data_IF_137520117384
#
_entry.id   IF_137520117384
#
_cell.length_a   1.000
_cell.length_b   1.000
_cell.length_c   1.000
_cell.angle_alpha   90.00
_cell.angle_beta   90.00
_cell.angle_gamma   90.00
#
_symmetry.space_group_name_H-M   'P 1'
#
loop_
_entity.id
_entity.type
_entity.pdbx_description
1 polymer ?
#
# COMPACT_ATOMS: atom_id res chain seq x y z
N UNK A 1 -65.31 -30.32 16.58
CA UNK A 1 -65.05 -29.31 16.47
C UNK A 1 -64.15 -29.12 17.77
N UNK A 2 -62.70 -28.53 17.06
CA UNK A 2 -61.61 -28.59 17.85
C UNK A 2 -60.80 -27.07 16.90
N UNK A 3 -60.95 -25.72 17.18
CA UNK A 3 -60.62 -24.61 16.79
C UNK A 3 -58.97 -25.00 17.19
N UNK A 4 -57.88 -25.13 16.16
CA UNK A 4 -57.04 -24.84 16.17
C UNK A 4 -56.53 -23.44 16.16
N UNK A 5 -55.20 -22.85 16.97
CA UNK A 5 -55.24 -21.48 17.18
C UNK A 5 -54.75 -21.07 15.82
N UNK A 6 -54.85 -19.63 15.62
CA UNK A 6 -54.06 -19.02 14.24
C UNK A 6 -53.06 -18.89 14.59
N UNK A 7 -52.10 -19.24 13.46
CA UNK A 7 -50.48 -18.53 14.04
C UNK A 7 -50.93 -17.29 13.80
N UNK A 8 -50.43 -16.10 15.14
CA UNK A 8 -50.12 -15.03 15.49
C UNK A 8 -49.70 -14.11 13.96
N UNK A 9 -50.35 -13.02 13.57
CA UNK A 9 -49.83 -12.49 12.48
C UNK A 9 -48.97 -11.67 12.88
N UNK A 10 -48.16 -11.57 12.11
CA UNK A 10 -46.70 -10.76 12.24
C UNK A 10 -46.81 -9.22 12.41
N UNK A 11 -46.18 -8.76 13.60
CA UNK A 11 -46.64 -7.62 13.81
C UNK A 11 -45.51 -6.62 13.05
N UNK A 12 -45.84 -5.75 12.40
CA UNK A 12 -45.12 -5.02 11.80
C UNK A 12 -43.97 -4.31 12.58
N UNK A 13 -42.88 -4.73 12.83
CA UNK A 13 -41.57 -3.45 13.73
C UNK A 13 -41.74 -2.06 13.99
N UNK A 14 -42.24 -1.42 14.93
CA UNK A 14 -42.28 -0.15 15.24
C UNK A 14 -40.92 0.59 15.09
N UNK A 15 -40.84 0.91 13.99
CA UNK A 15 -39.78 1.89 13.29
C UNK A 15 -39.47 3.47 13.94
N UNK A 16 -41.15 3.74 14.29
CA UNK A 16 -40.99 4.73 15.49
C UNK A 16 -40.14 5.31 16.47
N UNK A 17 -39.65 4.03 17.19
CA UNK A 17 -38.64 4.14 18.13
C UNK A 17 -37.43 4.39 17.53
N UNK A 18 -37.12 4.38 17.16
CA UNK A 18 -35.42 4.79 16.37
C UNK A 18 -35.23 6.18 16.16
N UNK A 19 -34.32 6.88 17.33
CA UNK A 19 -34.37 8.49 17.00
C UNK A 19 -34.15 8.58 15.72
N UNK A 20 -34.04 10.10 15.06
CA UNK A 20 -33.99 10.43 14.63
C UNK A 20 -32.46 11.02 14.01
N UNK A 21 -31.61 11.13 12.56
CA UNK A 21 -30.21 11.67 12.71
C UNK A 21 -29.72 12.82 13.18
N UNK A 22 -30.66 13.80 13.30
CA UNK A 22 -30.68 15.18 14.07
C UNK A 22 -30.69 15.10 15.58
N UNK A 23 -31.42 13.91 15.78
CA UNK A 23 -31.22 13.61 17.62
C UNK A 23 -29.86 13.99 17.82
N UNK A 24 -29.81 12.17 17.18
CA UNK A 24 -28.41 11.53 17.45
C UNK A 24 -26.85 12.61 17.51
N UNK A 25 -27.29 13.07 16.39
CA UNK A 25 -25.88 14.04 16.00
C UNK A 25 -26.46 15.41 16.84
N UNK A 26 -26.91 15.64 18.02
CA UNK A 26 -27.19 16.39 18.62
C UNK A 26 -26.63 15.87 20.38
N UNK A 27 -26.88 14.64 20.38
CA UNK A 27 -26.20 14.17 21.15
C UNK A 27 -24.58 14.44 22.25
N UNK A 28 -24.66 15.15 23.40
CA UNK A 28 -22.96 15.59 23.52
C UNK A 28 -22.07 13.94 23.34
N UNK A 29 -22.24 13.06 23.34
CA UNK A 29 -21.48 11.86 22.87
C UNK A 29 -20.88 11.66 21.68
N UNK A 30 -22.03 12.38 20.53
CA UNK A 30 -21.42 12.27 19.49
C UNK A 30 -20.88 14.04 19.13
N UNK A 31 -21.26 14.81 19.88
CA UNK A 31 -20.94 16.30 19.39
C UNK A 31 -19.72 16.74 19.69
N UNK A 32 -19.30 15.97 21.08
CA UNK A 32 -17.70 16.09 21.27
C UNK A 32 -16.90 15.21 19.60
N UNK A 33 -17.17 14.39 19.48
CA UNK A 33 -16.44 13.86 17.98
C UNK A 33 -16.65 14.91 16.71
N UNK A 34 -17.17 16.07 16.63
CA UNK A 34 -16.70 17.04 15.61
C UNK A 34 -15.88 17.89 15.98
N UNK A 35 -14.70 17.64 17.04
CA UNK A 35 -13.57 18.30 17.20
C UNK A 35 -12.24 17.30 16.37
N UNK A 36 -13.08 15.79 16.41
CA UNK A 36 -11.63 15.04 15.79
C UNK A 36 -11.99 14.45 13.80
N UNK A 37 -13.60 15.35 13.67
CA UNK A 37 -14.21 14.88 12.35
C UNK A 37 -14.70 16.18 11.32
N UNK A 38 -15.08 15.74 10.22
CA UNK A 38 -16.02 16.97 9.94
C UNK A 38 -17.37 16.60 10.12
N UNK A 39 -18.26 17.38 10.44
CA UNK A 39 -19.64 16.99 10.81
C UNK A 39 -20.39 16.64 9.52
N UNK A 40 -20.18 16.26 8.36
CA UNK A 40 -20.65 15.77 6.97
C UNK A 40 -20.30 13.99 6.96
N UNK A 41 -19.23 13.44 7.39
CA UNK A 41 -18.56 12.86 8.20
C UNK A 41 -19.57 11.89 9.18
N UNK A 42 -19.06 12.66 10.02
CA UNK A 42 -19.84 11.85 11.35
C UNK A 42 -21.91 12.08 10.99
N UNK A 43 -22.54 12.92 9.78
CA UNK A 43 -23.72 12.34 9.69
C UNK A 43 -23.74 11.83 8.59
N UNK A 44 -22.80 11.02 7.75
CA UNK A 44 -22.70 9.25 6.96
C UNK A 44 -23.18 8.80 8.25
N UNK A 45 -21.97 8.49 9.10
CA UNK A 45 -22.15 7.47 9.65
C UNK A 45 -23.11 7.04 10.85
N UNK A 46 -23.59 8.10 11.22
CA UNK A 46 -25.13 8.38 12.05
C UNK A 46 -26.11 7.89 11.17
N UNK A 47 -26.34 8.49 9.86
CA UNK A 47 -26.85 7.55 8.90
C UNK A 47 -26.98 6.18 8.46
N UNK A 48 -25.59 5.48 8.45
CA UNK A 48 -25.37 4.36 8.64
C UNK A 48 -25.99 3.26 9.55
N UNK A 49 -25.69 3.89 11.38
CA UNK A 49 -26.00 3.12 12.31
C UNK A 49 -27.28 2.81 12.58
N UNK A 50 -28.00 4.06 12.13
CA UNK A 50 -29.36 4.22 12.39
C UNK A 50 -29.86 3.15 11.13
N UNK A 51 -29.54 3.43 10.10
CA UNK A 51 -29.47 2.36 9.04
C UNK A 51 -29.77 0.66 9.53
N UNK A 52 -28.38 0.32 9.80
CA UNK A 52 -27.89 -1.21 10.54
C UNK A 52 -29.26 -1.20 11.63
N UNK A 53 -29.53 -0.81 12.49
CA UNK A 53 -31.07 -0.97 13.66
C UNK A 53 -32.21 -0.47 12.78
N UNK A 54 -32.22 -0.03 11.81
CA UNK A 54 -33.63 0.02 11.53
C UNK A 54 -33.68 -1.84 10.43
N UNK A 55 -32.43 -1.90 10.01
CA UNK A 55 -32.63 -3.70 9.24
C UNK A 55 -32.59 -4.43 10.01
N UNK A 56 -32.47 -4.71 11.45
CA UNK A 56 -32.34 -5.55 12.71
C UNK A 56 -33.48 -5.63 13.19
N UNK A 57 -34.20 -4.31 13.37
CA UNK A 57 -35.65 -4.38 13.98
C UNK A 57 -36.83 -4.63 12.94
N UNK A 58 -36.25 -4.32 10.92
CA UNK A 58 -36.67 -5.30 10.16
C UNK A 58 -36.68 -6.73 10.31
N UNK A 59 -35.96 -6.74 10.94
CA UNK A 59 -35.58 -8.54 10.56
C UNK A 59 -35.75 -9.00 12.09
N UNK A 60 -36.85 -8.71 12.73
CA UNK A 60 -37.04 -8.88 13.84
C UNK A 60 -36.68 -9.10 14.65
N UNK A 61 -35.10 -8.27 15.06
CA UNK A 61 -34.47 -8.02 16.24
C UNK A 61 -35.51 -7.26 17.25
N UNK A 62 -35.40 -7.20 18.25
CA UNK A 62 -36.22 -6.79 19.59
C UNK A 62 -35.13 -5.72 20.42
N UNK A 63 -34.91 -4.43 20.74
CA UNK A 63 -33.73 -3.91 21.24
C UNK A 63 -35.23 -2.46 22.05
N UNK A 64 -34.69 -2.44 23.07
CA UNK A 64 -35.25 -1.56 23.78
C UNK A 64 -35.24 -0.05 23.39
N UNK A 65 -36.35 0.21 23.56
CA UNK A 65 -36.15 1.63 22.80
C UNK A 65 -35.24 2.54 23.81
N UNK A 66 -34.87 2.69 25.14
CA UNK A 66 -33.87 3.52 25.93
C UNK A 66 -32.67 2.88 25.70
N UNK A 67 -32.10 1.65 24.75
CA UNK A 67 -31.30 1.44 24.70
C UNK A 67 -30.37 2.08 23.46
N UNK A 68 -31.45 2.30 22.50
CA UNK A 68 -31.44 2.24 20.92
C UNK A 68 -30.73 3.73 20.61
N UNK A 69 -30.47 4.63 21.50
CA UNK A 69 -29.81 5.69 21.26
C UNK A 69 -28.28 4.99 21.75
N UNK A 70 -27.88 4.72 22.95
CA UNK A 70 -26.54 4.08 23.04
C UNK A 70 -25.88 3.07 22.74
N UNK A 71 -26.72 2.43 21.85
CA UNK A 71 -26.27 1.41 20.73
C UNK A 71 -25.54 2.14 19.95
N UNK A 72 -26.56 3.37 18.98
CA UNK A 72 -26.39 3.97 17.68
C UNK A 72 -24.85 4.48 18.33
N UNK A 73 -24.84 5.17 19.36
CA UNK A 73 -23.96 5.94 19.65
C UNK A 73 -22.69 5.31 19.97
N UNK A 74 -22.80 4.03 20.80
CA UNK A 74 -21.75 3.15 20.35
C UNK A 74 -21.27 2.60 19.12
N UNK A 75 -22.05 2.24 18.15
CA UNK A 75 -22.02 1.95 16.84
C UNK A 75 -20.89 3.47 15.86
N UNK A 76 -21.43 4.28 15.97
CA UNK A 76 -20.77 5.68 15.38
C UNK A 76 -19.58 5.36 16.00
N UNK A 77 -19.15 5.64 17.56
CA UNK A 77 -17.75 5.75 17.62
C UNK A 77 -17.09 4.52 16.98
N UNK A 78 -17.15 3.43 17.20
CA UNK A 78 -16.69 1.98 16.68
C UNK A 78 -16.18 2.14 15.06
N UNK A 79 -17.12 2.66 13.92
CA UNK A 79 -17.33 3.21 13.00
C UNK A 79 -16.46 4.03 12.40
N UNK A 80 -16.32 5.29 13.27
CA UNK A 80 -15.50 6.63 13.10
C UNK A 80 -13.87 6.14 13.20
N UNK A 81 -13.75 5.52 14.52
CA UNK A 81 -12.30 4.96 14.99
C UNK A 81 -12.07 3.63 13.95
N UNK A 82 -12.91 3.03 12.85
CA UNK A 82 -12.19 2.31 12.19
C UNK A 82 -12.14 3.23 10.76
N UNK A 83 -12.77 4.38 10.24
CA UNK A 83 -12.94 5.10 9.08
C UNK A 83 -11.69 5.97 9.89
N UNK A 84 -11.22 6.67 10.68
CA UNK A 84 -9.79 7.21 11.03
C UNK A 84 -9.01 6.32 11.60
N UNK A 85 -9.08 5.37 11.22
CA UNK A 85 -7.64 4.58 11.61
C UNK A 85 -7.06 4.52 10.26
N UNK A 86 -5.26 4.81 10.63
CA UNK A 86 -4.26 4.50 9.66
C UNK A 86 -4.66 3.42 8.51
N UNK A 87 -4.61 3.40 7.19
CA UNK A 87 -4.73 2.36 6.79
C UNK A 87 -3.15 1.06 6.47
N UNK A 88 -1.71 2.27 6.95
CA UNK A 88 -0.65 2.21 7.30
C UNK A 88 -0.36 2.50 8.44
N UNK A 89 0.02 1.05 9.51
CA UNK A 89 0.27 1.32 11.18
C UNK A 89 1.39 0.36 11.34
N UNK A 90 1.74 0.54 11.80
CA UNK A 90 3.15 -0.45 12.52
C UNK A 90 2.75 -2.03 12.86
N UNK A 91 3.92 -2.93 12.50
CA UNK A 91 3.47 -4.31 12.78
C UNK A 91 4.40 -5.01 13.88
N UNK A 92 4.17 -5.55 14.42
CA UNK A 92 5.35 -6.55 15.04
C UNK A 92 5.63 -8.06 14.18
N UNK A 93 6.68 -8.00 13.77
CA UNK A 93 7.09 -8.86 13.13
C UNK A 93 7.61 -10.13 13.73
N UNK A 94 6.96 -10.92 14.21
CA UNK A 94 6.74 -12.50 14.71
C UNK A 94 7.12 -13.75 13.98
N UNK A 95 7.57 -13.73 12.49
CA UNK A 95 7.69 -14.42 11.71
C UNK A 95 8.86 -15.13 11.65
N UNK A 96 9.80 -14.29 12.12
CA UNK A 96 11.64 -14.76 11.81
C UNK A 96 12.75 -14.49 10.21
N UNK A 97 11.12 -13.87 9.39
CA UNK A 97 11.71 -13.48 8.36
C UNK A 97 12.43 -12.09 8.47
N UNK A 98 13.19 -12.19 8.50
CA UNK A 98 14.23 -10.41 8.30
C UNK A 98 13.81 -9.44 6.89
N UNK A 99 14.08 -9.75 6.01
CA UNK A 99 13.42 -8.97 4.76
C UNK A 99 12.13 -9.95 4.29
N UNK A 100 10.93 -9.07 5.21
CA UNK A 100 9.84 -9.92 4.59
C UNK A 100 9.21 -8.31 3.89
N UNK A 101 8.87 -9.72 2.50
CA UNK A 101 8.60 -8.55 1.42
C UNK A 101 7.48 -7.79 1.84
N UNK A 102 5.94 -8.53 2.26
CA UNK A 102 4.69 -7.58 2.86
C UNK A 102 5.16 -6.99 3.96
N UNK A 103 6.30 -6.91 4.35
CA UNK A 103 5.92 -6.10 5.80
C UNK A 103 6.85 -4.96 5.27
N UNK A 104 7.28 -4.83 4.55
CA UNK A 104 7.80 -3.48 3.67
C UNK A 104 9.76 -3.63 3.99
N UNK A 105 10.01 -4.67 3.89
CA UNK A 105 11.67 -5.03 3.81
C UNK A 105 12.15 -4.96 4.87
N UNK A 106 13.32 -4.14 4.95
CA UNK A 106 14.31 -3.71 5.79
C UNK A 106 13.93 -2.45 6.56
N UNK A 107 14.03 -2.51 7.75
CA UNK A 107 13.48 -1.61 8.82
C UNK A 107 15.11 -0.61 8.77
N UNK A 108 14.57 0.61 8.80
CA UNK A 108 15.69 2.03 8.82
C UNK A 108 16.59 2.04 9.71
N UNK A 109 17.29 1.97 10.05
CA UNK A 109 18.07 2.26 11.47
C UNK A 109 17.83 4.17 12.19
N UNK A 110 17.46 3.89 13.59
CA UNK A 110 17.34 5.22 14.12
C UNK A 110 17.82 6.44 13.33
N UNK A 111 19.20 6.03 13.16
CA UNK A 111 20.06 7.64 12.75
C UNK A 111 19.53 7.56 11.13
N UNK A 112 19.06 6.98 10.25
CA UNK A 112 18.90 7.05 9.13
C UNK A 112 17.35 8.10 9.04
N UNK A 113 16.70 7.44 10.23
CA UNK A 113 15.21 8.30 10.53
C UNK A 113 15.13 9.39 11.23
N UNK A 114 16.28 9.75 11.58
CA UNK A 114 16.42 11.49 12.28
C UNK A 114 16.79 12.30 10.92
N UNK A 115 18.22 11.49 10.04
CA UNK A 115 18.00 12.03 9.39
C UNK A 115 17.04 12.46 7.77
N UNK A 116 16.58 11.17 7.67
CA UNK A 116 15.38 11.96 7.41
C UNK A 116 14.15 13.12 7.10
N UNK A 117 14.23 12.66 8.84
CA UNK A 117 12.99 14.06 9.63
C UNK A 117 13.75 14.91 9.40
N UNK A 118 15.05 15.63 9.71
CA UNK A 118 15.30 16.69 10.19
C UNK A 118 15.81 16.86 8.38
N UNK A 119 15.35 16.60 7.25
CA UNK A 119 15.52 17.25 6.13
C UNK A 119 13.93 17.22 5.50
N UNK A 120 12.97 16.86 6.08
CA UNK A 120 11.90 16.66 5.88
C UNK A 120 11.26 18.31 5.37
N UNK A 121 11.75 19.27 5.59
CA UNK A 121 11.74 20.63 5.02
C UNK A 121 12.06 21.25 4.13
N UNK A 122 12.72 22.36 3.79
CA UNK A 122 13.41 22.44 2.57
C UNK A 122 15.11 22.05 2.45
N UNK A 123 15.38 21.63 1.73
CA UNK A 123 16.51 21.00 1.21
C UNK A 123 17.74 20.98 0.46
N UNK A 124 18.81 20.73 0.05
CA UNK A 124 19.26 20.72 -0.89
C UNK A 124 19.91 20.12 -1.74
N UNK A 125 18.75 19.60 -2.42
CA UNK A 125 17.94 18.49 -3.08
C UNK A 125 18.61 18.54 -4.30
N UNK A 126 18.69 19.75 -5.16
CA UNK A 126 19.01 20.27 -6.17
C UNK A 126 19.89 21.61 -5.85
N UNK A 127 20.39 22.01 -5.34
CA UNK A 127 20.85 23.38 -4.75
C UNK A 127 23.12 22.82 -4.09
N UNK A 128 23.68 23.72 -4.93
CA UNK A 128 24.80 22.84 -4.45
C UNK A 128 25.58 24.53 -3.34
N UNK A 129 25.58 24.39 -2.26
CA UNK A 129 25.72 25.63 -1.10
C UNK A 129 27.11 26.24 -1.53
N UNK A 130 28.31 25.48 -2.02
CA UNK A 130 29.20 26.37 -1.90
C UNK A 130 29.37 27.18 -3.50
N UNK A 131 28.40 26.87 -4.36
CA UNK A 131 28.09 27.98 -5.66
C UNK A 131 26.88 29.16 -5.50
N UNK A 132 25.89 28.19 -4.32
CA UNK A 132 24.47 28.28 -4.19
C UNK A 132 23.55 28.71 -5.70
N UNK A 133 24.33 27.72 -6.93
CA UNK A 133 23.67 27.39 -8.33
C UNK A 133 22.83 26.06 -8.16
N UNK A 134 22.01 25.79 -9.12
CA UNK A 134 21.58 24.87 -9.46
C UNK A 134 22.20 23.16 -9.47
N UNK A 135 22.21 22.34 -8.85
CA UNK A 135 23.31 21.35 -8.51
C UNK A 135 22.39 20.18 -9.06
N UNK A 136 22.98 18.45 -9.16
CA UNK A 136 22.41 17.53 -9.55
C UNK A 136 22.27 16.40 -8.13
N UNK A 137 21.05 16.15 -7.87
CA UNK A 137 20.68 15.09 -6.73
C UNK A 137 21.82 13.54 -6.78
N UNK A 138 21.96 13.65 -7.82
CA UNK A 138 22.49 12.05 -7.95
C UNK A 138 24.05 12.68 -7.00
N UNK A 139 24.61 13.29 -7.34
CA UNK A 139 26.12 13.48 -6.92
C UNK A 139 25.92 13.61 -5.59
N UNK A 140 24.94 13.51 -4.25
CA UNK A 140 24.69 13.23 -3.16
C UNK A 140 25.09 11.83 -2.50
N UNK A 141 25.33 10.78 -3.25
CA UNK A 141 25.11 9.28 -3.16
C UNK A 141 26.65 8.93 -4.16
N UNK A 142 26.46 9.21 -4.83
CA UNK A 142 27.39 8.74 -6.05
C UNK A 142 28.67 8.13 -5.66
N UNK A 143 29.34 9.40 -4.87
CA UNK A 143 31.04 9.69 -4.07
C UNK A 143 31.01 8.27 -3.36
N UNK A 144 30.03 8.72 -2.70
CA UNK A 144 29.79 7.22 -1.38
C UNK A 144 29.85 5.74 -1.70
N UNK A 145 28.85 5.68 -3.25
CA UNK A 145 28.44 4.12 -3.60
C UNK A 145 30.02 4.29 -4.97
N UNK A 146 30.56 4.88 -5.15
CA UNK A 146 32.00 4.46 -6.05
C UNK A 146 32.80 4.48 -5.30
N UNK A 147 33.43 4.76 -3.81
CA UNK A 147 34.22 4.49 -2.69
C UNK A 147 33.91 3.19 -2.23
N UNK A 148 32.30 2.50 -1.96
CA UNK A 148 31.79 1.14 -1.43
C UNK A 148 32.18 0.17 -2.38
N UNK A 149 32.09 0.68 -3.63
CA UNK A 149 31.88 -0.25 -4.67
C UNK A 149 33.43 -0.60 -5.66
N UNK A 150 34.10 0.69 -6.12
CA UNK A 150 35.15 0.48 -6.65
C UNK A 150 34.93 1.04 -8.20
N UNK A 151 33.79 1.25 -7.96
CA UNK A 151 32.77 1.68 -9.59
C UNK A 151 33.56 3.08 -10.08
N UNK A 152 33.75 3.09 -11.46
CA UNK A 152 33.94 4.20 -12.08
C UNK A 152 32.98 5.53 -11.88
N UNK A 153 31.76 5.33 -11.94
CA UNK A 153 30.77 5.97 -11.67
C UNK A 153 29.29 5.03 -11.12
N UNK A 154 28.42 5.87 -9.94
CA UNK A 154 27.26 5.13 -9.82
C UNK A 154 25.67 6.38 -9.82
N UNK A 155 24.70 5.44 -10.33
CA UNK A 155 23.40 5.75 -10.33
C UNK A 155 22.31 5.47 -9.42
N UNK A 156 21.53 6.29 -8.75
CA UNK A 156 20.60 5.34 -7.70
C UNK A 156 19.58 5.83 -9.00
N UNK A 157 18.22 5.14 -9.33
CA UNK A 157 17.10 5.10 -9.42
C UNK A 157 16.34 4.37 -8.37
N UNK A 158 14.75 4.37 -9.07
CA UNK A 158 13.76 4.11 -8.00
C UNK A 158 13.72 2.88 -7.43
N UNK A 159 14.11 1.86 -8.18
CA UNK A 159 14.10 0.49 -7.48
C UNK A 159 14.99 0.09 -8.80
N UNK A 160 15.46 -1.54 -8.55
CA UNK A 160 16.24 -2.59 -8.96
C UNK A 160 15.21 -2.33 -10.62
N UNK A 161 13.94 -2.50 -10.48
CA UNK A 161 13.83 -2.84 -11.91
C UNK A 161 13.34 -2.06 -12.61
N UNK A 162 13.53 -0.69 -12.10
CA UNK A 162 13.78 0.65 -12.97
C UNK A 162 15.55 1.01 -13.56
N UNK A 163 16.22 -0.09 -12.47
CA UNK A 163 17.72 0.00 -12.85
C UNK A 163 17.69 -1.01 -14.13
N UNK A 164 17.89 -2.31 -13.90
CA UNK A 164 17.27 -3.08 -15.12
C UNK A 164 16.57 -2.65 -16.54
N UNK A 165 15.28 -2.58 -16.37
CA UNK A 165 14.75 -1.11 -17.47
C UNK A 165 15.77 -0.83 -18.02
N UNK A 166 16.32 0.51 -17.38
CA UNK A 166 17.12 1.62 -17.88
C UNK A 166 18.05 1.22 -18.82
N UNK A 167 19.12 -0.26 -17.78
CA UNK A 167 20.16 -0.34 -18.45
C UNK A 167 19.98 -1.36 -19.43
N UNK A 168 19.15 -1.80 -19.27
CA UNK A 168 18.90 -2.59 -20.99
C UNK A 168 18.24 -1.68 -22.02
N UNK A 169 17.39 -0.51 -21.96
CA UNK A 169 17.38 -0.07 -23.21
C UNK A 169 18.49 0.97 -23.52
N UNK A 170 19.23 1.14 -23.02
CA UNK A 170 20.05 2.47 -22.80
C UNK A 170 21.26 2.25 -23.37
N UNK A 171 21.71 0.49 -23.19
CA UNK A 171 22.90 -0.23 -23.65
C UNK A 171 22.37 -1.59 -24.95
N UNK A 172 20.64 -1.77 -24.75
CA UNK A 172 20.61 -3.22 -25.45
C UNK A 172 19.39 -2.66 -26.62
N UNK A 173 18.88 -1.39 -26.90
CA UNK A 173 17.78 -0.70 -27.58
C UNK A 173 18.28 -1.51 -28.94
N UNK A 174 17.22 -2.25 -29.39
CA UNK A 174 17.33 -2.58 -30.83
C UNK A 174 18.44 -3.93 -31.06
N UNK A 175 19.30 -4.15 -29.51
CA UNK A 175 20.31 -5.01 -29.97
C UNK A 175 20.39 -6.78 -29.21
N UNK A 176 21.00 -7.21 -29.35
CA UNK A 176 20.67 -8.85 -28.38
C UNK A 176 21.31 -8.71 -27.43
N UNK A 177 20.44 -9.33 -26.36
CA UNK A 177 20.90 -9.31 -25.04
C UNK A 177 20.78 -10.41 -24.53
N UNK A 178 22.12 -11.53 -24.42
CA UNK A 178 22.23 -12.98 -24.26
C UNK A 178 22.01 -12.73 -22.45
N UNK A 179 21.35 -13.62 -21.91
CA UNK A 179 20.80 -14.30 -20.73
C UNK A 179 21.01 -15.16 -20.89
N UNK A 180 20.91 -16.35 -19.75
CA UNK A 180 20.76 -17.58 -19.41
C UNK A 180 19.57 -17.72 -19.32
N UNK A 181 19.17 -18.97 -19.52
CA UNK A 181 17.37 -19.87 -18.89
C UNK A 181 17.24 -19.68 -17.50
N UNK A 182 18.07 -20.04 -16.54
CA UNK A 182 18.34 -19.68 -15.52
C UNK A 182 18.18 -18.84 -14.66
N UNK A 183 18.46 -17.62 -15.55
CA UNK A 183 18.40 -16.55 -14.48
C UNK A 183 16.84 -15.39 -15.49
N UNK A 184 15.80 -16.13 -15.88
CA UNK A 184 14.72 -15.57 -16.24
C UNK A 184 13.49 -15.99 -14.85
N UNK A 185 14.22 -15.31 -13.85
CA UNK A 185 13.22 -15.14 -12.93
C UNK A 185 12.23 -14.61 -12.54
N UNK A 186 10.97 -14.47 -11.92
CA UNK A 186 10.08 -13.72 -10.84
C UNK A 186 10.23 -13.77 -9.90
N UNK A 187 10.31 -12.15 -9.26
CA UNK A 187 10.39 -11.75 -7.93
C UNK A 187 9.05 -11.21 -7.34
N UNK A 188 8.56 -11.65 -6.37
CA UNK A 188 7.44 -11.06 -6.05
C UNK A 188 6.58 -11.33 -6.87
N UNK A 189 5.35 -10.60 -6.65
CA UNK A 189 3.78 -10.25 -7.47
C UNK A 189 4.01 -9.78 -9.27
N UNK A 190 5.25 -9.20 -9.37
CA UNK A 190 4.91 -8.11 -10.58
C UNK A 190 6.22 -7.96 -11.32
N UNK A 191 7.61 -8.44 -10.94
CA UNK A 191 8.64 -8.37 -11.68
C UNK A 191 9.19 -9.49 -12.37
N UNK A 192 8.88 -9.73 -13.75
CA UNK A 192 9.33 -10.86 -14.31
C UNK A 192 10.43 -10.44 -15.44
N UNK A 193 11.70 -10.88 -15.34
CA UNK A 193 12.81 -10.42 -16.12
C UNK A 193 12.19 -10.42 -17.52
N UNK A 194 11.84 -11.72 -18.20
CA UNK A 194 11.21 -11.63 -19.35
C UNK A 194 10.08 -10.65 -20.14
N UNK A 195 9.58 -10.31 -18.72
CA UNK A 195 8.10 -9.17 -19.65
C UNK A 195 9.20 -7.63 -19.24
N UNK A 196 10.66 -7.57 -18.53
CA UNK A 196 11.31 -6.51 -18.46
C UNK A 196 11.86 -6.64 -19.51
N UNK A 197 12.71 -7.24 -19.82
CA UNK A 197 13.63 -7.12 -21.57
C UNK A 197 12.42 -7.20 -22.32
N UNK A 198 11.67 -7.89 -22.63
CA UNK A 198 10.63 -7.14 -23.55
C UNK A 198 10.38 -5.72 -23.64
N UNK A 199 9.94 -4.94 -22.62
CA UNK A 199 9.53 -3.70 -22.45
C UNK A 199 10.55 -2.92 -22.47
N UNK A 200 11.66 -2.92 -22.17
CA UNK A 200 13.23 -2.50 -22.70
C UNK A 200 13.60 -2.05 -24.49
N UNK A 201 12.99 -2.77 -25.04
CA UNK A 201 13.67 -2.68 -26.04
C UNK A 201 14.65 -3.68 -26.30
N UNK A 202 14.83 -4.15 -25.49
CA UNK A 202 16.25 -5.02 -26.25
C UNK A 202 15.80 -6.43 -26.78
N UNK A 203 16.22 -7.35 -27.53
CA UNK A 203 16.14 -8.51 -28.49
C UNK A 203 16.67 -9.38 -26.83
N UNK A 204 16.47 -10.14 -26.50
CA UNK A 204 16.26 -11.35 -25.54
C UNK A 204 16.86 -12.56 -26.57
N UNK A 205 18.19 -13.13 -26.23
CA UNK A 205 18.64 -14.34 -26.67
C UNK A 205 18.67 -15.15 -25.33
N UNK A 206 18.33 -16.25 -25.17
CA UNK A 206 18.14 -17.17 -24.15
C UNK A 206 19.16 -18.41 -24.44
N UNK A 207 19.86 -18.13 -23.55
CA UNK A 207 21.20 -19.54 -23.62
C UNK A 207 21.17 -20.78 -22.51
N UNK A 208 21.83 -21.89 -23.27
CA UNK A 208 22.10 -22.87 -21.93
C UNK A 208 20.08 -23.87 -21.37
N UNK A 209 20.32 -24.38 -20.59
CA UNK A 209 19.11 -24.74 -19.70
C UNK A 209 18.84 -24.20 -18.50
N UNK A 210 17.66 -24.25 -17.96
CA UNK A 210 16.93 -23.69 -16.88
C UNK A 210 18.00 -23.99 -15.30
N UNK A 211 18.97 -25.34 -15.54
CA UNK A 211 19.58 -25.86 -14.35
C UNK A 211 21.20 -25.87 -14.48
N UNK A 212 21.64 -25.49 -16.05
CA UNK A 212 22.92 -25.85 -16.29
C UNK A 212 22.75 -24.54 -17.43
N UNK A 213 24.18 -23.93 -17.16
CA UNK A 213 24.49 -22.68 -18.11
C UNK A 213 26.37 -22.78 -18.08
N UNK A 214 26.68 -22.77 -19.53
CA UNK A 214 28.37 -23.53 -19.65
C UNK A 214 28.94 -22.14 -20.53
N UNK A 215 30.09 -21.68 -20.48
CA UNK A 215 30.64 -20.21 -20.99
C UNK A 215 30.22 -20.16 -21.95
N UNK A 216 30.57 -22.08 -23.21
CA UNK A 216 30.01 -21.59 -24.39
C UNK A 216 29.22 -21.66 -24.98
N UNK A 217 27.62 -21.64 -24.26
CA UNK A 217 26.51 -21.62 -24.72
C UNK A 217 26.56 -19.61 -24.78
N UNK A 218 27.54 -19.24 -23.79
CA UNK A 218 27.82 -17.38 -24.24
C UNK A 218 27.86 -17.35 -25.40
N UNK A 219 29.60 -18.19 -25.59
CA UNK A 219 30.14 -17.33 -26.52
C UNK A 219 29.14 -17.78 -28.17
N UNK A 220 28.75 -18.79 -27.77
CA UNK A 220 27.95 -19.28 -29.14
C UNK A 220 27.05 -18.23 -29.75
N UNK A 221 26.44 -17.40 -28.87
CA UNK A 221 25.38 -16.55 -29.19
C UNK A 221 25.99 -15.07 -29.40
N UNK A 222 27.21 -14.84 -28.94
CA UNK A 222 27.67 -13.70 -29.69
C UNK A 222 27.93 -13.47 -31.22
N UNK A 223 27.02 -12.54 -31.21
CA UNK A 223 27.30 -11.85 -32.98
C UNK A 223 27.29 -10.08 -33.08
N UNK A 224 27.69 -9.92 -34.53
CA UNK A 224 27.30 -8.09 -34.53
C UNK A 224 26.85 -7.28 -33.87
N UNK A 225 25.25 -8.03 -33.30
CA UNK A 225 24.11 -7.09 -33.06
C UNK A 225 24.35 -7.11 -31.41
N UNK A 226 25.30 -8.54 -30.95
CA UNK A 226 25.20 -8.29 -29.73
C UNK A 226 25.87 -6.69 -28.76
#
# INVERSE_FOLDING_TARGET
MSTSPKPDSGSTPDLSILPSVDRVLSDERIDVLTAHCDRAVLADLVRDAVGEIRRALLAGDRLPREELLDVIVADVRQRLEHTMAPRLAPVVNATGIILHTNLGRAPLAPAALERITATAGYSNVEVDLESGQRGHRHLLVEDLLCQLTGAEAAAVVNNNAAAVLLTLNALGLDRETVVSRGQLVEIGGSFRLPDMMQRSGAVMVEVGTTNRTHLADYENALCERT
#
